data_IF_364236605430
#
_entry.id   IF_364236605430
#
_cell.length_a   1.000
_cell.length_b   1.000
_cell.length_c   1.000
_cell.angle_alpha   90.00
_cell.angle_beta   90.00
_cell.angle_gamma   90.00
#
_symmetry.space_group_name_H-M   'P 1'
#
loop_
_entity.id
_entity.type
_entity.pdbx_description
1 polymer ?
#
# COMPACT_ATOMS: atom_id res chain seq x y z
N UNK A 1 -18.21 18.15 -20.88
CA UNK A 1 -18.05 18.40 -19.47
C UNK A 1 -16.99 18.36 -18.85
N UNK A 2 -16.94 19.68 -18.57
CA UNK A 2 -15.34 20.67 -17.72
C UNK A 2 -14.97 19.41 -16.92
N UNK A 3 -15.67 19.14 -15.83
CA UNK A 3 -15.07 18.21 -14.69
C UNK A 3 -14.82 17.03 -14.80
N UNK A 4 -15.52 16.50 -15.95
CA UNK A 4 -14.57 15.32 -16.93
C UNK A 4 -13.71 15.24 -17.07
N UNK A 5 -12.86 16.65 -18.17
CA UNK A 5 -11.47 16.98 -18.27
C UNK A 5 -10.65 17.14 -16.78
N UNK A 6 -11.04 17.38 -16.04
CA UNK A 6 -10.08 17.41 -14.91
C UNK A 6 -10.10 18.85 -14.27
N UNK A 7 -10.49 19.48 -14.84
CA UNK A 7 -10.86 21.01 -14.13
C UNK A 7 -11.09 21.26 -12.33
N UNK A 8 -10.74 22.13 -11.86
CA UNK A 8 -10.99 22.15 -10.13
C UNK A 8 -12.79 22.30 -10.24
N UNK A 9 -13.52 21.89 -9.34
CA UNK A 9 -14.61 22.00 -9.33
C UNK A 9 -15.37 23.48 -8.90
N UNK A 10 -14.51 24.46 -7.93
CA UNK A 10 -14.40 25.70 -7.88
C UNK A 10 -14.11 26.61 -9.53
N UNK A 11 -14.12 26.04 -10.99
CA UNK A 11 -13.62 26.67 -11.91
C UNK A 11 -15.13 26.06 -12.61
N UNK A 12 -15.69 24.92 -12.65
CA UNK A 12 -16.74 24.23 -13.20
C UNK A 12 -18.07 25.15 -12.50
N UNK A 13 -17.80 25.66 -10.69
CA UNK A 13 -19.09 26.27 -10.47
C UNK A 13 -19.20 27.66 -10.39
N UNK A 14 -18.89 27.84 -10.97
CA UNK A 14 -19.01 29.82 -11.47
C UNK A 14 -20.62 30.37 -11.39
N UNK A 15 -21.35 28.76 -11.94
CA UNK A 15 -22.91 28.77 -11.76
C UNK A 15 -23.53 28.51 -10.58
N UNK A 16 -23.14 27.79 -9.87
CA UNK A 16 -23.98 27.33 -8.90
C UNK A 16 -23.37 27.42 -7.50
N UNK A 17 -24.00 27.76 -6.33
CA UNK A 17 -24.05 27.61 -5.13
C UNK A 17 -22.97 25.98 -4.08
N UNK A 18 -22.97 26.40 -2.83
CA UNK A 18 -22.81 24.99 -2.15
C UNK A 18 -23.99 23.71 -2.78
N UNK A 19 -25.01 23.69 -3.28
CA UNK A 19 -25.70 23.11 -4.12
C UNK A 19 -25.11 22.50 -4.76
N UNK A 20 -24.51 22.70 -5.77
CA UNK A 20 -23.58 22.48 -7.00
C UNK A 20 -22.40 21.12 -6.67
N UNK A 21 -21.79 21.59 -5.50
CA UNK A 21 -20.48 21.07 -4.78
C UNK A 21 -21.50 19.68 -4.55
N UNK A 22 -22.40 19.85 -3.81
CA UNK A 22 -23.14 18.58 -3.36
C UNK A 22 -23.89 17.64 -4.38
N UNK A 23 -24.06 18.15 -5.38
CA UNK A 23 -24.43 17.54 -6.53
C UNK A 23 -23.21 16.60 -7.46
N UNK A 24 -22.34 17.77 -7.29
CA UNK A 24 -21.28 16.98 -7.59
C UNK A 24 -20.80 15.91 -7.18
N UNK A 25 -20.52 15.74 -5.93
CA UNK A 25 -20.19 14.85 -4.71
C UNK A 25 -21.01 13.63 -4.79
N UNK A 26 -22.42 14.02 -4.55
CA UNK A 26 -23.40 12.86 -4.37
C UNK A 26 -23.83 12.23 -5.60
N UNK A 27 -24.20 13.27 -6.83
CA UNK A 27 -25.11 12.51 -8.03
C UNK A 27 -23.47 11.79 -9.14
N UNK A 28 -22.39 12.40 -9.19
CA UNK A 28 -21.01 12.14 -10.24
C UNK A 28 -20.26 11.13 -9.52
N UNK A 29 -19.67 11.60 -8.16
CA UNK A 29 -18.64 11.08 -7.27
C UNK A 29 -19.10 10.15 -6.89
N UNK A 30 -20.50 9.92 -6.08
CA UNK A 30 -20.94 8.87 -5.56
C UNK A 30 -22.11 7.98 -6.06
N UNK A 31 -23.21 8.51 -6.67
CA UNK A 31 -24.36 7.78 -7.26
C UNK A 31 -24.01 6.98 -8.90
N UNK A 32 -23.39 8.06 -9.40
CA UNK A 32 -22.96 7.37 -10.83
C UNK A 32 -22.10 6.44 -10.85
N UNK A 33 -20.94 6.41 -10.22
CA UNK A 33 -20.16 5.10 -10.37
C UNK A 33 -20.85 3.91 -9.64
N UNK A 34 -21.45 4.05 -8.23
CA UNK A 34 -22.15 2.88 -7.95
C UNK A 34 -23.24 2.23 -9.19
N UNK A 35 -23.78 3.36 -9.93
CA UNK A 35 -25.10 2.96 -10.87
C UNK A 35 -24.53 2.11 -11.96
N UNK A 36 -23.34 2.82 -12.71
CA UNK A 36 -22.29 2.41 -13.38
C UNK A 36 -22.10 0.65 -12.90
N UNK A 37 -21.81 0.54 -12.00
CA UNK A 37 -21.29 -1.02 -11.39
C UNK A 37 -22.37 -1.47 -11.19
N UNK A 38 -23.73 -1.26 -10.98
CA UNK A 38 -24.61 -2.05 -11.07
C UNK A 38 -25.08 -2.65 -11.88
N UNK A 39 -24.90 -1.69 -12.87
CA UNK A 39 -25.35 -1.99 -14.51
C UNK A 39 -24.61 -3.47 -15.26
N UNK A 40 -23.32 -2.89 -14.09
CA UNK A 40 -21.93 -4.17 -15.32
C UNK A 40 -22.25 -5.08 -14.81
N UNK A 41 -22.37 -5.25 -13.46
CA UNK A 41 -22.86 -6.56 -12.55
C UNK A 41 -24.03 -7.02 -13.44
N UNK A 42 -24.76 -6.38 -13.51
CA UNK A 42 -25.92 -6.93 -14.12
C UNK A 42 -26.22 -7.71 -15.48
N UNK A 43 -25.00 -6.82 -16.17
CA UNK A 43 -24.72 -6.98 -17.21
C UNK A 43 -23.62 -8.17 -17.60
N UNK A 44 -23.06 -8.50 -16.37
CA UNK A 44 -22.25 -9.72 -16.40
C UNK A 44 -23.17 -10.78 -16.01
N UNK A 45 -24.38 -10.90 -15.12
CA UNK A 45 -25.27 -11.30 -14.70
C UNK A 45 -26.47 -12.34 -15.74
N UNK A 46 -26.27 -11.67 -17.02
CA UNK A 46 -27.16 -11.89 -18.16
C UNK A 46 -26.46 -12.08 -19.07
N UNK A 47 -25.31 -12.73 -19.43
CA UNK A 47 -23.88 -12.60 -19.97
C UNK A 47 -24.07 -11.77 -21.36
N UNK A 48 -24.39 -10.44 -21.25
CA UNK A 48 -24.30 -9.40 -22.21
C UNK A 48 -22.93 -9.05 -23.34
N UNK A 49 -23.22 -9.57 -24.66
CA UNK A 49 -22.06 -9.32 -25.30
C UNK A 49 -21.63 -7.91 -25.05
N UNK A 50 -22.10 -6.96 -24.62
CA UNK A 50 -21.71 -5.43 -24.17
C UNK A 50 -20.99 -5.51 -22.98
N UNK A 51 -20.76 -6.41 -22.09
CA UNK A 51 -19.84 -5.88 -20.79
C UNK A 51 -18.76 -5.85 -20.84
N UNK A 52 -17.48 -6.25 -21.99
CA UNK A 52 -16.19 -5.61 -22.15
C UNK A 52 -16.01 -4.07 -22.41
N UNK A 53 -17.35 -3.68 -22.72
CA UNK A 53 -17.32 -2.19 -23.18
C UNK A 53 -17.68 -0.97 -21.73
N UNK A 54 -18.38 -1.76 -21.01
CA UNK A 54 -18.69 -1.53 -19.33
C UNK A 54 -17.49 -1.87 -18.07
N UNK A 55 -16.58 -2.36 -18.77
CA UNK A 55 -15.58 -3.44 -17.66
C UNK A 55 -14.86 -2.68 -17.48
N UNK A 56 -14.41 -1.24 -17.81
CA UNK A 56 -13.04 -0.28 -17.40
C UNK A 56 -12.99 0.96 -16.87
N UNK A 57 -12.98 1.40 -18.64
CA UNK A 57 -12.48 2.66 -18.25
C UNK A 57 -13.53 3.57 -17.75
N UNK A 58 -14.67 3.68 -18.39
CA UNK A 58 -16.17 4.51 -17.84
C UNK A 58 -15.84 4.54 -16.74
N UNK A 59 -16.47 3.17 -15.56
CA UNK A 59 -16.16 3.56 -14.10
C UNK A 59 -15.06 4.25 -13.53
N UNK A 60 -14.25 3.70 -13.87
CA UNK A 60 -12.99 4.72 -13.49
C UNK A 60 -12.42 5.91 -13.63
N UNK A 61 -12.74 6.40 -14.74
CA UNK A 61 -12.81 7.65 -15.07
C UNK A 61 -14.14 8.73 -14.30
N UNK A 62 -14.74 8.23 -14.03
CA UNK A 62 -16.24 8.74 -12.88
C UNK A 62 -15.25 8.43 -11.87
N UNK A 63 -14.80 7.52 -10.87
CA UNK A 63 -14.69 7.45 -9.47
C UNK A 63 -13.34 8.29 -9.55
N UNK A 64 -12.02 8.50 -10.45
CA UNK A 64 -11.04 9.41 -10.66
C UNK A 64 -11.62 10.70 -11.00
N UNK A 65 -12.74 10.96 -11.69
CA UNK A 65 -13.17 12.53 -12.47
C UNK A 65 -11.91 13.05 -13.36
N UNK A 66 -11.28 11.76 -14.25
CA UNK A 66 -10.81 12.36 -15.40
C UNK A 66 -10.84 11.15 -16.66
N UNK A 67 -10.94 11.24 -17.51
CA UNK A 67 -10.86 10.46 -18.83
C UNK A 67 -9.44 9.95 -19.13
N UNK A 68 -8.20 10.52 -18.50
CA UNK A 68 -6.89 10.20 -18.47
C UNK A 68 -6.50 8.95 -17.61
N UNK A 69 -6.18 7.93 -18.72
CA UNK A 69 -6.12 6.91 -17.87
C UNK A 69 -4.36 6.65 -16.41
N UNK A 70 -3.52 7.84 -17.26
CA UNK A 70 -2.26 8.29 -16.42
C UNK A 70 -2.56 8.73 -15.20
N UNK A 71 -3.73 10.14 -15.07
CA UNK A 71 -4.47 10.58 -13.68
C UNK A 71 -5.18 9.50 -12.49
N UNK A 72 -6.49 8.36 -14.02
CA UNK A 72 -6.83 7.37 -13.02
C UNK A 72 -5.88 6.35 -12.42
N UNK A 73 -4.91 5.96 -12.47
CA UNK A 73 -3.94 5.31 -12.06
C UNK A 73 -3.46 5.98 -10.91
N UNK A 74 -3.15 7.17 -11.35
CA UNK A 74 -2.06 8.03 -9.58
C UNK A 74 -3.16 8.01 -8.74
N UNK A 75 -4.63 8.34 -8.99
CA UNK A 75 -5.72 8.54 -7.76
C UNK A 75 -5.95 6.88 -7.32
N UNK A 76 -5.69 5.80 -7.64
CA UNK A 76 -6.28 4.78 -7.58
C UNK A 76 -4.57 4.06 -6.80
N UNK A 77 -3.50 4.34 -7.02
CA UNK A 77 -2.41 4.36 -6.73
C UNK A 77 -2.82 4.89 -5.14
N UNK A 78 -2.90 5.72 -4.87
CA UNK A 78 -3.51 6.51 -3.82
C UNK A 78 -3.10 7.96 -3.35
N UNK A 79 -2.65 8.34 -4.78
CA UNK A 79 -2.60 10.22 -4.71
C UNK A 79 -3.95 10.48 -4.44
N UNK A 80 -3.99 11.46 -3.05
CA UNK A 80 -5.42 12.31 -2.81
C UNK A 80 -5.61 13.29 -3.02
N UNK A 81 -4.86 13.80 -4.16
CA UNK A 81 -4.83 15.19 -5.30
C UNK A 81 -5.32 15.03 -6.40
N UNK A 82 -6.39 15.11 -7.14
CA UNK A 82 -6.76 14.70 -8.45
C UNK A 82 -5.86 16.00 -9.32
N UNK A 83 -6.09 16.90 -8.54
CA UNK A 83 -5.48 18.41 -9.44
C UNK A 83 -3.70 18.11 -9.35
N UNK A 84 -3.02 17.36 -8.20
CA UNK A 84 -1.58 17.01 -8.08
C UNK A 84 -1.66 15.71 -9.34
N UNK A 85 -2.52 15.02 -9.58
CA UNK A 85 -2.34 13.94 -10.62
C UNK A 85 -2.55 14.63 -11.95
N UNK A 86 -3.54 15.43 -12.19
CA UNK A 86 -3.49 16.23 -13.70
C UNK A 86 -2.88 16.79 -14.09
N UNK A 87 -2.16 17.95 -13.10
CA UNK A 87 -1.20 18.85 -13.21
C UNK A 87 0.66 17.99 -13.56
N UNK A 88 0.33 17.05 -12.90
CA UNK A 88 1.52 16.37 -12.97
C UNK A 88 1.85 15.61 -14.38
N UNK A 89 0.66 15.01 -14.53
CA UNK A 89 0.52 13.95 -15.83
C UNK A 89 0.75 15.02 -17.03
N UNK A 90 0.12 16.38 -16.75
CA UNK A 90 -0.42 17.10 -18.02
C UNK A 90 1.54 18.21 -18.43
N UNK A 91 2.53 18.44 -17.32
CA UNK A 91 3.47 18.96 -17.13
C UNK A 91 4.53 18.35 -17.61
N UNK A 92 4.55 16.70 -17.58
CA UNK A 92 5.09 15.67 -18.06
C UNK A 92 4.94 14.96 -19.24
N UNK A 93 3.74 15.12 -19.54
CA UNK A 93 3.06 14.16 -20.49
C UNK A 93 3.01 12.94 -20.76
N UNK A 94 2.85 12.48 -19.05
CA UNK A 94 2.96 11.33 -18.45
C UNK A 94 1.21 10.15 -19.53
N UNK A 95 2.12 8.80 -19.77
CA UNK A 95 1.51 7.85 -20.79
C UNK A 95 1.04 7.08 -20.37
N UNK A 96 1.76 6.45 -18.86
CA UNK A 96 1.61 5.15 -18.54
C UNK A 96 0.19 4.80 -18.54
N UNK A 97 -0.24 3.54 -18.30
CA UNK A 97 -1.60 2.71 -18.85
C UNK A 97 -1.65 2.17 -17.44
N UNK A 98 -0.43 1.50 -16.91
CA UNK A 98 -0.29 0.46 -16.04
C UNK A 98 0.24 0.32 -14.66
N UNK A 99 0.57 -0.14 -13.73
CA UNK A 99 1.51 -0.03 -12.41
C UNK A 99 2.56 0.19 -12.52
N UNK A 100 3.58 -0.63 -13.43
CA UNK A 100 5.12 -0.57 -14.15
C UNK A 100 5.02 0.63 -14.32
N UNK A 101 4.46 1.03 -15.46
CA UNK A 101 4.59 1.79 -16.33
C UNK A 101 4.34 3.01 -15.59
N UNK A 102 3.98 3.36 -14.58
CA UNK A 102 3.92 4.67 -13.50
C UNK A 102 5.02 4.50 -12.74
N UNK A 103 5.09 3.27 -12.10
CA UNK A 103 6.22 3.07 -11.15
C UNK A 103 7.80 4.02 -11.97
N UNK A 104 8.25 3.30 -13.38
CA UNK A 104 9.13 3.98 -14.05
C UNK A 104 8.98 5.22 -14.34
N UNK A 105 8.09 5.78 -14.21
CA UNK A 105 7.44 7.62 -14.76
C UNK A 105 7.92 8.03 -13.34
N UNK A 106 7.32 7.79 -11.93
CA UNK A 106 7.56 7.94 -11.23
C UNK A 106 9.23 8.22 -10.65
N UNK A 107 10.24 7.05 -11.19
CA UNK A 107 11.49 6.78 -10.92
C UNK A 107 12.23 7.75 -11.64
N UNK A 108 11.69 8.78 -12.73
CA UNK A 108 12.52 9.29 -13.87
C UNK A 108 12.93 9.63 -13.31
N UNK A 109 14.00 10.96 -14.28
CA UNK A 109 14.95 11.76 -13.46
C UNK A 109 14.26 13.13 -13.76
N UNK A 110 13.16 13.10 -14.76
CA UNK A 110 12.26 14.24 -14.76
C UNK A 110 11.29 14.74 -13.73
N UNK A 111 10.56 13.19 -13.09
CA UNK A 111 9.87 13.45 -11.81
C UNK A 111 10.59 13.81 -10.93
N UNK A 112 11.51 13.31 -10.38
CA UNK A 112 12.83 13.71 -9.23
C UNK A 112 12.80 15.52 -9.28
N UNK A 113 13.35 15.87 -10.71
CA UNK A 113 13.83 17.23 -10.94
C UNK A 113 12.29 18.10 -10.43
N UNK A 114 11.26 18.14 -10.97
CA UNK A 114 10.27 18.52 -10.75
C UNK A 114 9.56 18.47 -9.17
N UNK A 115 9.73 17.23 -8.94
CA UNK A 115 9.69 16.89 -7.59
C UNK A 115 10.07 18.01 -6.30
N UNK A 116 11.29 18.30 -6.78
CA UNK A 116 12.44 19.11 -5.88
C UNK A 116 11.35 20.49 -5.99
N UNK A 117 11.17 20.76 -7.21
CA UNK A 117 10.08 22.20 -7.56
C UNK A 117 9.33 22.67 -6.09
N UNK A 118 9.43 23.61 -5.23
CA UNK A 118 8.68 24.24 -4.50
C UNK A 118 6.92 24.13 -4.90
N UNK A 119 6.43 24.60 -6.02
CA UNK A 119 5.29 24.71 -6.68
C UNK A 119 4.86 23.86 -7.70
N UNK A 120 5.16 22.52 -7.61
CA UNK A 120 4.87 21.19 -8.28
C UNK A 120 4.71 20.30 -7.54
N UNK A 121 3.63 19.50 -8.01
CA UNK A 121 2.53 19.30 -9.18
C UNK A 121 1.80 20.83 -9.50
N UNK A 122 1.36 21.71 -8.38
CA UNK A 122 0.80 22.61 -7.82
C UNK A 122 1.39 23.06 -6.31
N UNK A 123 1.48 24.36 -5.97
CA UNK A 123 1.72 25.12 -5.14
C UNK A 123 0.56 24.61 -3.66
N UNK A 124 -0.69 24.33 -4.26
CA UNK A 124 -1.88 23.91 -3.33
C UNK A 124 -1.76 22.32 -2.96
N UNK A 125 -1.33 21.47 -3.79
CA UNK A 125 -1.34 20.02 -3.98
C UNK A 125 -0.10 19.29 -4.02
N UNK A 126 1.17 19.98 -3.50
CA UNK A 126 2.29 19.64 -3.11
C UNK A 126 2.67 18.59 -2.02
N UNK A 127 1.92 19.20 -0.98
CA UNK A 127 1.74 18.19 0.05
C UNK A 127 1.45 16.79 0.16
N UNK A 128 0.41 16.69 -0.44
CA UNK A 128 -0.67 15.58 -1.22
C UNK A 128 0.44 14.71 -1.70
N UNK A 129 1.07 15.73 -3.08
CA UNK A 129 2.34 14.64 -4.10
C UNK A 129 3.17 14.54 -2.90
N UNK A 130 3.77 14.64 -2.11
CA UNK A 130 4.74 14.48 -1.76
C UNK A 130 4.69 13.13 -0.41
N UNK A 131 3.94 13.16 0.21
CA UNK A 131 3.45 11.99 0.65
C UNK A 131 3.42 11.25 -0.28
N UNK A 132 2.39 10.70 -1.30
CA UNK A 132 2.23 9.65 -2.26
C UNK A 132 3.46 9.11 -2.60
N UNK A 133 4.89 10.25 -3.23
CA UNK A 133 5.86 10.44 -3.58
C UNK A 133 6.76 9.61 -3.03
N UNK A 134 6.64 9.89 -2.12
CA UNK A 134 8.04 9.42 -0.80
C UNK A 134 6.83 8.04 -0.72
N UNK A 135 5.69 7.50 -0.04
CA UNK A 135 5.33 6.31 -0.15
C UNK A 135 5.49 5.23 -1.07
N UNK A 136 5.44 5.75 -2.14
CA UNK A 136 5.95 5.14 -3.02
C UNK A 136 7.39 4.33 -3.48
N UNK A 137 7.76 5.24 -3.24
CA UNK A 137 9.59 4.87 -3.25
C UNK A 137 9.89 4.05 -1.66
N UNK A 138 9.16 4.33 -0.44
CA UNK A 138 9.36 3.81 0.70
C UNK A 138 8.94 2.59 0.40
N UNK A 139 8.09 2.15 0.31
CA UNK A 139 7.36 0.73 -0.36
C UNK A 139 7.94 -0.12 -1.29
N UNK A 140 9.09 -0.53 -0.76
CA UNK A 140 10.43 -1.94 -1.83
C UNK A 140 9.00 -2.69 -1.20
N UNK A 141 8.15 -3.01 -1.99
CA UNK A 141 7.50 -4.23 -2.50
C UNK A 141 8.43 -6.07 -2.74
N UNK A 142 9.31 -5.66 -1.84
CA UNK A 142 9.94 -7.27 -1.45
C UNK A 142 9.04 -8.36 -1.57
N UNK A 143 9.17 -9.58 -2.37
CA UNK A 143 8.38 -10.68 -2.32
C UNK A 143 8.46 -11.08 -1.00
N UNK A 144 7.17 -11.26 -0.37
CA UNK A 144 7.21 -11.60 1.16
C UNK A 144 7.95 -13.23 0.95
N UNK A 145 8.56 -13.54 2.31
CA UNK A 145 9.11 -14.48 2.28
C UNK A 145 9.49 -15.06 3.31
N UNK A 146 9.08 -16.41 3.54
CA UNK A 146 8.98 -17.53 5.04
C UNK A 146 10.19 -17.61 4.73
N UNK A 147 10.98 -17.25 6.37
CA UNK A 147 12.69 -17.58 6.40
C UNK A 147 12.08 -18.78 7.64
N UNK A 148 13.16 -19.43 7.73
CA UNK A 148 13.27 -19.85 9.71
C UNK A 148 14.52 -19.85 10.57
N UNK A 149 14.59 -19.36 11.25
CA UNK A 149 16.01 -18.94 12.07
C UNK A 149 15.93 -19.93 13.44
N UNK A 150 17.22 -21.24 13.17
CA UNK A 150 17.53 -21.76 14.48
C UNK A 150 18.47 -21.07 15.27
N UNK A 151 17.77 -21.11 16.54
CA UNK A 151 18.85 -20.34 17.90
C UNK A 151 18.89 -21.32 18.77
N UNK A 152 20.27 -21.25 19.50
CA UNK A 152 20.83 -22.27 20.72
C UNK A 152 20.27 -21.32 21.98
N UNK A 153 19.22 -22.18 22.63
CA UNK A 153 18.78 -21.27 24.17
C UNK A 153 19.61 -21.74 25.17
N UNK A 154 20.23 -20.74 25.82
CA UNK A 154 20.64 -21.30 27.58
C UNK A 154 19.54 -20.83 28.39
N UNK A 155 18.68 -22.74 28.72
CA UNK A 155 17.63 -22.49 29.53
C UNK A 155 18.08 -21.57 31.03
N UNK A 156 16.74 -21.30 31.47
CA UNK A 156 17.61 -21.22 32.89
C UNK A 156 16.78 -23.23 33.78
N UNK A 157 17.54 -22.94 34.94
CA UNK A 157 17.68 -24.57 35.65
C UNK A 157 16.67 -24.98 35.75
N UNK A 158 15.94 -26.14 35.32
CA UNK A 158 14.84 -26.80 35.35
C UNK A 158 13.69 -26.11 34.84
N UNK A 159 14.00 -25.38 33.78
CA UNK A 159 12.68 -24.37 32.92
C UNK A 159 13.10 -24.84 31.71
N UNK A 160 13.92 -25.98 30.99
CA UNK A 160 13.70 -26.36 29.85
C UNK A 160 12.03 -26.75 29.09
N UNK A 161 11.83 -26.01 28.39
CA UNK A 161 10.36 -26.48 27.72
C UNK A 161 10.50 -27.53 26.65
N UNK A 162 9.55 -28.67 26.77
CA UNK A 162 9.78 -29.64 26.18
C UNK A 162 9.90 -29.43 24.59
N UNK A 163 9.92 -30.36 23.54
CA UNK A 163 10.44 -30.14 21.78
C UNK A 163 9.12 -30.02 21.42
N UNK A 164 9.25 -29.02 20.17
CA UNK A 164 7.51 -28.74 19.95
C UNK A 164 6.65 -27.46 20.62
N UNK A 165 7.27 -27.47 21.94
CA UNK A 165 6.73 -26.36 22.64
C UNK A 165 6.72 -25.33 21.98
N UNK A 166 4.95 -24.42 21.60
CA UNK A 166 5.27 -23.34 21.32
C UNK A 166 5.46 -21.84 22.68
N UNK A 167 6.82 -21.02 22.31
CA UNK A 167 7.33 -19.88 22.89
C UNK A 167 6.93 -18.67 22.52
N UNK A 168 7.11 -17.59 23.30
CA UNK A 168 7.15 -16.01 23.11
C UNK A 168 9.18 -15.88 22.60
N UNK A 169 9.34 -15.38 21.65
CA UNK A 169 10.23 -14.64 21.52
C UNK A 169 10.08 -13.25 21.87
N UNK A 170 11.23 -12.29 22.79
CA UNK A 170 10.96 -11.45 22.82
C UNK A 170 12.69 -10.62 23.12
N UNK A 171 12.47 -10.04 21.84
CA UNK A 171 13.96 -9.47 21.64
C UNK A 171 14.23 -7.80 22.60
N UNK A 172 15.68 -8.38 22.87
CA UNK A 172 15.69 -7.20 23.95
C UNK A 172 17.23 -6.38 23.28
N UNK A 173 16.76 -4.91 24.20
CA UNK A 173 18.19 -3.80 23.86
C UNK A 173 19.61 -4.65 24.57
N UNK A 174 20.54 -4.62 23.99
CA UNK A 174 21.88 -5.01 25.12
C UNK A 174 22.01 -6.35 25.17
N UNK A 175 21.12 -7.31 24.69
CA UNK A 175 20.87 -9.18 24.71
C UNK A 175 20.42 -9.29 23.58
N UNK A 176 21.43 -10.95 23.27
CA UNK A 176 20.69 -11.33 22.31
C UNK A 176 18.67 -11.61 22.15
N UNK A 177 18.28 -11.27 23.19
CA UNK A 177 16.55 -11.71 23.23
C UNK A 177 16.67 -13.14 24.30
N UNK A 178 15.22 -13.15 24.62
CA UNK A 178 14.78 -13.85 26.13
C UNK A 178 13.81 -15.05 25.22
N UNK A 179 13.47 -15.92 25.45
CA UNK A 179 12.79 -17.18 25.42
C UNK A 179 11.68 -16.88 26.38
N UNK A 180 10.13 -16.80 26.52
CA UNK A 180 9.43 -17.39 27.19
C UNK A 180 8.40 -17.86 27.06
N UNK A 181 7.23 -17.98 28.05
CA UNK A 181 6.14 -19.25 27.48
C UNK A 181 5.37 -18.01 27.19
N UNK A 182 4.02 -18.54 27.33
CA UNK A 182 3.13 -17.83 26.01
C UNK A 182 2.47 -16.99 27.13
N UNK A 183 2.94 -17.06 28.66
CA UNK A 183 1.93 -16.56 29.81
C UNK A 183 2.82 -15.34 29.82
N UNK A 184 4.21 -15.17 28.97
CA UNK A 184 5.22 -14.43 29.20
C UNK A 184 6.12 -14.74 30.51
N UNK A 185 6.31 -16.00 31.07
CA UNK A 185 7.46 -16.02 32.28
C UNK A 185 8.65 -16.42 31.34
N UNK A 186 9.98 -16.23 31.59
CA UNK A 186 10.72 -16.36 31.21
C UNK A 186 11.28 -17.67 31.51
N UNK A 187 11.70 -18.22 30.35
CA UNK A 187 11.89 -20.00 30.52
C UNK A 187 13.88 -19.63 29.82
N UNK A 188 13.86 -18.75 29.52
CA UNK A 188 15.82 -18.57 29.05
C UNK A 188 16.49 -17.39 28.31
N UNK A 189 17.89 -17.35 27.63
CA UNK A 189 17.99 -16.49 26.86
C UNK A 189 18.42 -17.19 25.55
N UNK A 190 18.33 -16.41 24.05
CA UNK A 190 19.45 -16.80 23.12
C UNK A 190 20.44 -16.28 23.71
N UNK A 191 21.44 -17.21 22.96
CA UNK A 191 22.22 -17.20 22.35
C UNK A 191 23.14 -16.63 21.23
N UNK A 192 22.45 -16.19 20.67
CA UNK A 192 23.08 -15.30 19.34
C UNK A 192 21.70 -14.82 19.11
N UNK A 193 21.65 -13.06 18.40
CA UNK A 193 21.00 -12.04 18.07
C UNK A 193 20.07 -12.84 17.38
N UNK A 194 19.01 -12.17 16.94
CA UNK A 194 17.46 -12.62 15.75
C UNK A 194 18.09 -11.66 14.56
N UNK A 195 17.59 -12.35 13.87
CA UNK A 195 18.26 -11.51 12.33
C UNK A 195 17.26 -10.69 12.04
N UNK A 196 15.98 -10.97 12.65
CA UNK A 196 14.82 -9.75 11.98
C UNK A 196 14.07 -9.10 13.37
N UNK A 197 13.25 -8.31 13.15
CA UNK A 197 12.68 -7.58 14.28
C UNK A 197 11.30 -8.06 14.23
N UNK A 198 10.70 -7.98 15.64
CA UNK A 198 10.00 -8.79 16.57
C UNK A 198 8.74 -8.59 15.68
N UNK A 199 8.39 -7.43 14.87
CA UNK A 199 7.06 -7.44 14.36
C UNK A 199 7.17 -8.53 12.75
N UNK A 200 8.28 -9.20 12.73
CA UNK A 200 8.48 -10.12 11.67
C UNK A 200 8.15 -11.80 11.83
N UNK A 201 8.12 -11.75 13.51
CA UNK A 201 8.33 -13.27 14.00
C UNK A 201 6.78 -13.91 13.83
N UNK A 202 6.43 -14.87 13.53
CA UNK A 202 4.93 -15.21 13.12
C UNK A 202 4.85 -16.72 14.31
N UNK A 203 6.16 -17.35 13.98
CA UNK A 203 5.43 -18.68 15.30
C UNK A 203 6.98 -19.00 15.86
N UNK A 204 7.30 -19.58 16.69
CA UNK A 204 8.47 -19.86 17.73
C UNK A 204 8.30 -20.81 18.49
N UNK A 205 9.12 -22.32 18.09
CA UNK A 205 8.88 -23.18 19.04
C UNK A 205 10.61 -24.15 18.87
N UNK A 206 10.46 -24.63 20.45
CA UNK A 206 11.23 -25.95 20.68
C UNK A 206 11.84 -26.67 19.41
N UNK A 207 12.88 -26.75 19.30
CA UNK A 207 13.27 -27.58 18.26
C UNK A 207 13.43 -28.91 18.71
N UNK A 208 13.23 -29.46 17.77
CA UNK A 208 13.51 -30.96 18.12
C UNK A 208 14.15 -31.87 19.29
N UNK A 209 15.44 -30.98 19.37
CA UNK A 209 16.68 -31.48 20.17
C UNK A 209 16.30 -30.95 21.43
N UNK A 210 15.52 -30.25 21.94
CA UNK A 210 14.89 -29.60 23.30
C UNK A 210 15.86 -28.35 23.69
N UNK A 211 17.02 -28.19 22.58
CA UNK A 211 18.42 -26.89 23.10
C UNK A 211 18.23 -25.64 22.36
N UNK A 212 17.40 -25.70 21.00
CA UNK A 212 17.24 -24.50 20.20
C UNK A 212 15.81 -24.18 19.91
N UNK A 213 15.87 -23.21 19.30
CA UNK A 213 13.91 -22.79 19.31
C UNK A 213 14.24 -22.25 17.77
N UNK A 214 13.50 -22.61 16.85
CA UNK A 214 13.09 -22.32 15.64
C UNK A 214 11.73 -21.18 15.55
N UNK A 215 12.24 -20.02 14.93
CA UNK A 215 11.70 -19.16 14.66
C UNK A 215 11.47 -18.74 13.21
N UNK A 216 10.15 -19.01 12.62
CA UNK A 216 9.69 -18.05 11.99
C UNK A 216 9.19 -16.62 11.60
N UNK A 217 9.84 -16.42 10.54
CA UNK A 217 9.62 -15.24 10.06
C UNK A 217 9.03 -15.06 9.10
N UNK A 218 7.45 -13.76 9.09
CA UNK A 218 7.28 -13.62 7.47
C UNK A 218 7.49 -12.28 7.15
N UNK A 219 8.11 -11.40 6.11
CA UNK A 219 7.88 -10.33 5.61
C UNK A 219 8.78 -9.94 4.70
N UNK A 220 8.34 -8.36 4.09
CA UNK A 220 8.98 -7.87 2.75
C UNK A 220 10.72 -7.88 2.95
N UNK A 221 11.62 -8.91 3.07
CA UNK A 221 12.79 -9.15 2.56
C UNK A 221 13.33 -11.02 2.29
N UNK A 222 13.83 -11.19 1.29
CA UNK A 222 14.99 -12.50 2.13
C UNK A 222 16.08 -11.72 2.42
N UNK A 223 16.88 -12.59 3.40
CA UNK A 223 18.09 -12.15 3.20
C UNK A 223 19.14 -12.10 1.94
N UNK A 224 20.06 -10.81 1.90
CA UNK A 224 21.32 -10.85 1.10
C UNK A 224 22.31 -12.00 1.88
#
# INVERSE_FOLDING_TARGET
MAWLAGKPSADVLALCDDEGVDLIQEALAYRLPWAMEAVRVHAQAVEDEGVDILAGLAALAVEAGSSKRSVIMLVRAGLSSREAATAAVEDTAARFTDRDGMREWLNSELVEERSIEMNWPTERSRQAWLQFYEGERETTHSRWKRETQTILVQWNDGLAAAPSTSVIIEPSVGTNGSVMTLDLQPLGLLRTAIQRPRKDIVDSRVGANGMTVEIEFFGPRGMQ
#
